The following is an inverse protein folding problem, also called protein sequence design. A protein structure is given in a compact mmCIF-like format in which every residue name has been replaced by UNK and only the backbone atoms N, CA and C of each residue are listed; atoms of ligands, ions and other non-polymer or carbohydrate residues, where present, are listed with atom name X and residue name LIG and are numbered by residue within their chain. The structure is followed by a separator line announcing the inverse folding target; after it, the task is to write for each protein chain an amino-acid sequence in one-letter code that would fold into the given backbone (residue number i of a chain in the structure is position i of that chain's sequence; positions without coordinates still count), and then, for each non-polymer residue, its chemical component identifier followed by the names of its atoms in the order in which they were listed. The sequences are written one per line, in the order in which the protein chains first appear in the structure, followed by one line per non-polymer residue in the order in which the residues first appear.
data_IF_340877331031
#
_entry.id   IF_340877331031
#
_cell.length_a   1.000
_cell.length_b   1.000
_cell.length_c   1.000
_cell.angle_alpha   90.00
_cell.angle_beta   90.00
_cell.angle_gamma   90.00
#
_symmetry.space_group_name_H-M   'P 1'
#
loop_
_entity.id
_entity.type
_entity.pdbx_description
1 polymer ?
#
# COMPACT_ATOMS: atom_id res chain seq x y z
N UNK A 1 18.71 22.17 10.89
CA UNK A 1 17.15 22.05 10.68
C UNK A 1 17.59 20.04 10.48
N UNK A 2 16.89 19.61 11.44
CA UNK A 2 16.45 18.10 11.23
C UNK A 2 15.55 17.85 10.49
N UNK A 3 15.53 17.57 9.30
CA UNK A 3 14.66 16.54 8.12
C UNK A 3 14.65 15.13 9.29
N UNK A 4 13.37 15.53 9.97
CA UNK A 4 12.70 14.37 10.42
C UNK A 4 12.53 13.37 9.28
N UNK A 5 13.03 12.29 8.87
CA UNK A 5 12.61 10.93 7.85
C UNK A 5 11.26 10.96 8.74
N UNK A 6 9.99 11.42 8.58
CA UNK A 6 9.28 10.75 9.08
C UNK A 6 8.57 9.48 7.71
N UNK A 7 8.69 8.39 8.08
CA UNK A 7 8.27 7.28 7.73
C UNK A 7 7.15 7.39 7.05
N UNK A 8 7.31 7.54 5.17
CA UNK A 8 6.23 8.24 4.68
C UNK A 8 5.19 7.32 5.23
N UNK A 9 4.43 6.97 5.48
CA UNK A 9 2.86 6.27 5.49
C UNK A 9 2.83 5.86 3.80
N UNK A 10 2.62 4.74 3.80
CA UNK A 10 2.12 4.04 2.68
C UNK A 10 1.29 4.92 1.74
N UNK A 11 2.07 5.33 0.55
CA UNK A 11 0.58 6.23 0.01
C UNK A 11 -0.37 5.84 -0.97
N UNK A 12 -1.88 5.78 -0.69
CA UNK A 12 -2.88 5.58 -1.41
C UNK A 12 -3.32 6.80 -1.68
N UNK A 13 -3.47 6.53 -3.61
CA UNK A 13 -4.31 7.39 -4.49
C UNK A 13 -5.81 7.18 -4.43
N UNK A 14 -6.16 8.92 -4.39
CA UNK A 14 -7.78 8.62 -3.64
C UNK A 14 -9.00 7.33 -4.64
N UNK A 15 -8.26 7.43 -5.89
CA UNK A 15 -8.38 7.06 -6.98
C UNK A 15 -8.79 5.20 -7.03
N UNK A 16 -7.93 4.89 -6.02
CA UNK A 16 -7.55 3.46 -6.08
C UNK A 16 -8.29 3.13 -4.66
N UNK A 17 -8.14 4.07 -2.98
CA UNK A 17 -8.54 4.23 -2.32
C UNK A 17 -9.90 3.13 -1.83
N UNK A 18 -10.98 3.23 -2.56
CA UNK A 18 -12.28 2.47 -2.65
C UNK A 18 -11.83 1.54 -3.10
N UNK A 19 -11.04 0.57 -3.65
CA UNK A 19 -10.20 -0.17 -4.10
C UNK A 19 -9.45 -1.27 -3.09
N UNK A 20 -8.60 -0.46 -2.65
CA UNK A 20 -7.83 -0.88 -1.70
C UNK A 20 -8.84 -0.76 -0.34
N UNK A 21 -9.79 -0.20 0.29
CA UNK A 21 -10.66 -0.18 1.69
C UNK A 21 -11.55 -1.51 1.30
N UNK A 22 -11.61 -2.28 0.02
CA UNK A 22 -12.77 -3.46 -0.16
C UNK A 22 -11.50 -4.91 0.83
N UNK A 23 -10.25 -4.17 0.68
CA UNK A 23 -9.60 -5.88 0.71
C UNK A 23 -9.94 -5.89 2.61
N UNK A 24 -9.87 -7.04 2.89
CA UNK A 24 -9.31 -7.29 4.20
C UNK A 24 -8.26 -6.48 5.32
N UNK A 25 -8.61 -6.21 6.55
CA UNK A 25 -7.61 -5.42 7.09
C UNK A 25 -6.64 -6.46 7.63
N UNK A 26 -6.45 -7.50 6.95
CA UNK A 26 -4.85 -7.93 7.23
C UNK A 26 -4.04 -7.86 5.69
N UNK A 27 -4.41 -7.94 4.59
CA UNK A 27 -4.16 -7.25 3.67
C UNK A 27 -3.92 -6.04 3.36
N UNK A 28 -4.59 -4.82 3.95
CA UNK A 28 -4.19 -3.44 4.23
C UNK A 28 -2.77 -3.22 5.04
N UNK A 29 -2.95 -4.50 6.42
CA UNK A 29 -2.00 -3.86 7.10
C UNK A 29 -0.31 -4.21 6.08
N UNK A 30 -0.73 -5.34 5.77
CA UNK A 30 0.51 -6.00 4.84
C UNK A 30 0.83 -4.91 3.70
N UNK A 31 0.15 -4.63 3.34
CA UNK A 31 0.35 -3.69 2.26
C UNK A 31 1.16 -2.39 2.59
N UNK A 32 0.42 -1.40 3.89
CA UNK A 32 0.97 -0.92 4.47
C UNK A 32 2.06 -0.77 4.99
N UNK A 33 2.62 -2.20 5.85
CA UNK A 33 3.86 -2.40 6.30
C UNK A 33 5.02 -2.29 5.21
N UNK A 34 4.76 -2.31 4.09
CA UNK A 34 5.80 -2.54 2.96
C UNK A 34 6.19 -1.01 2.54
N UNK A 35 5.52 0.21 3.42
CA UNK A 35 5.79 1.23 2.81
C UNK A 35 5.43 1.56 1.42
N UNK A 36 4.64 1.03 0.85
CA UNK A 36 4.29 1.21 -0.81
C UNK A 36 3.86 2.71 -1.30
N UNK A 37 3.59 2.51 -2.43
CA UNK A 37 2.97 4.07 -2.68
C UNK A 37 2.04 3.41 -4.46
N UNK A 38 1.15 3.55 -3.82
CA UNK A 38 0.17 2.85 -5.01
C UNK A 38 -0.94 4.20 -5.29
N UNK A 39 -0.42 4.63 -6.77
CA UNK A 39 -0.76 5.84 -7.60
C UNK A 39 -1.80 5.09 -8.13
N UNK A 40 -2.06 3.83 -8.71
CA UNK A 40 -2.91 3.37 -9.77
C UNK A 40 -3.03 2.10 -9.62
N UNK A 41 -4.34 1.54 -10.31
CA UNK A 41 -4.85 -0.09 -9.59
C UNK A 41 -4.21 -1.02 -9.98
N UNK A 42 -3.15 -0.83 -10.78
CA UNK A 42 -1.87 -1.48 -11.03
C UNK A 42 -0.72 -1.85 -10.55
N UNK A 43 -1.04 -0.73 -9.68
CA UNK A 43 0.38 -0.84 -8.25
C UNK A 43 0.14 -1.43 -7.45
N UNK A 44 -1.66 -1.74 -6.72
CA UNK A 44 -2.07 -2.47 -6.15
C UNK A 44 -2.26 -3.60 -6.83
N UNK A 45 -2.76 -4.30 -7.89
CA UNK A 45 -2.19 -5.35 -7.99
C UNK A 45 -0.88 -6.49 -8.03
N UNK A 46 -0.32 -5.30 -8.18
CA UNK A 46 1.41 -5.65 -8.30
C UNK A 46 1.93 -5.83 -6.87
N UNK A 47 1.39 -4.90 -5.99
CA UNK A 47 1.70 -5.07 -4.66
C UNK A 47 0.86 -6.50 -4.11
N UNK A 48 -0.63 -6.87 -4.27
CA UNK A 48 -1.13 -7.84 -3.90
C UNK A 48 -0.67 -9.19 -4.30
N UNK A 49 -0.03 -9.12 -5.93
CA UNK A 49 0.60 -10.53 -6.22
C UNK A 49 1.94 -11.00 -5.60
N UNK A 50 2.70 -9.48 -5.29
CA UNK A 50 3.82 -9.69 -4.29
C UNK A 50 3.73 -10.16 -3.54
N UNK A 51 2.78 -9.94 -2.54
CA UNK A 51 2.32 -10.60 -1.13
C UNK A 51 2.02 -12.29 -1.26
N UNK A 52 1.11 -12.45 -2.18
CA UNK A 52 0.65 -13.86 -2.44
C UNK A 52 1.60 -14.67 -2.94
N UNK A 53 2.70 -13.83 -3.76
CA UNK A 53 3.80 -15.05 -3.89
C UNK A 53 4.66 -15.27 -2.87
N UNK A 54 4.72 -14.34 -2.12
CA UNK A 54 5.66 -14.42 -0.86
C UNK A 54 5.18 -15.57 0.75
N UNK A 55 3.40 -15.92 -0.13
CA UNK A 55 3.00 -16.74 0.94
C UNK A 55 2.24 -18.62 0.21
#
# INVERSE_FOLDING_TARGET
MKERKEKMPSFISPNVKKHFDTLSDALKKEILSRNVTINNLNDLIKCLEDITKEY
#
